data_IF_993125001492
#
_entry.id   IF_993125001492
#
_cell.length_a   1.000
_cell.length_b   1.000
_cell.length_c   1.000
_cell.angle_alpha   90.00
_cell.angle_beta   90.00
_cell.angle_gamma   90.00
#
_symmetry.space_group_name_H-M   'P 1'
#
loop_
_entity.id
_entity.type
_entity.pdbx_description
1 polymer ?
#
# COMPACT_ATOMS: atom_id res chain seq x y z
N UNK A 1 1.00 1.14 9.25
CA UNK A 1 1.86 1.27 7.87
C UNK A 1 0.84 0.19 7.14
N UNK A 2 0.08 1.17 5.86
CA UNK A 2 -0.55 0.33 5.22
C UNK A 2 -0.17 -0.29 3.93
N UNK A 3 0.18 -1.20 4.14
CA UNK A 3 0.36 -2.63 3.40
C UNK A 3 0.40 -3.12 2.01
N UNK A 4 -1.24 -2.37 2.34
CA UNK A 4 -1.69 -2.18 0.10
C UNK A 4 -1.63 -1.01 -0.45
N UNK A 5 -0.54 -0.09 -0.18
CA UNK A 5 -0.15 0.85 -0.90
C UNK A 5 0.88 1.10 -1.23
N UNK A 6 1.92 0.25 -1.48
CA UNK A 6 3.25 0.02 -2.38
C UNK A 6 2.24 0.04 -3.95
N UNK A 7 1.72 1.24 -4.16
CA UNK A 7 1.68 1.59 -5.52
C UNK A 7 2.95 1.35 -6.29
N UNK A 8 3.36 -0.11 -6.74
CA UNK A 8 4.26 -0.47 -7.79
C UNK A 8 3.70 0.99 -8.70
N UNK A 9 4.39 1.81 -8.96
CA UNK A 9 3.63 3.18 -10.05
C UNK A 9 4.75 2.46 -11.35
N UNK A 10 3.46 1.69 -11.66
CA UNK A 10 4.20 1.56 -13.03
C UNK A 10 3.37 2.50 -13.99
N UNK A 11 4.53 3.84 -13.58
CA UNK A 11 4.20 4.95 -14.29
C UNK A 11 4.93 4.86 -15.98
N UNK A 12 5.12 3.43 -16.37
CA UNK A 12 5.85 3.62 -17.47
C UNK A 12 4.52 2.76 -18.78
N UNK A 13 3.46 3.06 -18.55
CA UNK A 13 2.54 2.87 -19.62
C UNK A 13 2.60 4.28 -20.77
N UNK A 14 3.01 5.69 -20.64
CA UNK A 14 3.53 6.98 -21.00
C UNK A 14 4.63 6.68 -22.45
N UNK A 15 3.94 5.87 -23.10
CA UNK A 15 4.81 6.44 -24.69
C UNK A 15 3.93 7.53 -24.98
N UNK A 16 4.91 8.56 -24.71
CA UNK A 16 4.01 9.47 -25.85
C UNK A 16 3.69 9.35 -27.01
N UNK A 17 2.70 9.87 -27.49
CA UNK A 17 1.69 10.49 -28.74
C UNK A 17 0.75 9.80 -29.29
N UNK A 18 -0.25 10.19 -29.30
CA UNK A 18 -1.87 9.35 -29.77
C UNK A 18 -2.38 8.33 -28.75
N UNK A 19 -3.89 8.47 -29.36
CA UNK A 19 -4.96 7.91 -28.26
C UNK A 19 -4.64 6.34 -29.00
N UNK A 20 -3.71 5.64 -28.87
CA UNK A 20 -3.79 4.21 -29.17
C UNK A 20 -4.25 4.07 -27.77
N UNK A 21 -5.24 3.07 -27.92
CA UNK A 21 -5.53 1.93 -26.65
C UNK A 21 -4.78 1.35 -26.20
N UNK A 22 -3.84 1.18 -25.18
CA UNK A 22 -3.26 0.82 -24.26
C UNK A 22 -3.69 -0.77 -24.49
N UNK A 23 -3.19 -2.01 -25.16
CA UNK A 23 -3.44 -3.21 -24.78
C UNK A 23 -2.97 -3.53 -23.65
N UNK A 24 -4.44 -4.36 -23.19
CA UNK A 24 -4.08 -4.98 -22.07
C UNK A 24 -2.96 -5.59 -21.80
N UNK A 25 -2.93 -4.89 -20.56
CA UNK A 25 -1.29 -5.67 -19.69
C UNK A 25 -1.53 -6.57 -18.31
N UNK A 26 -1.25 -7.74 -18.10
CA UNK A 26 -0.67 -8.53 -16.95
C UNK A 26 0.21 -8.24 -16.35
N UNK A 27 0.60 -8.11 -15.04
CA UNK A 27 1.62 -8.04 -14.25
C UNK A 27 1.59 -9.18 -13.26
N UNK A 28 2.58 -9.97 -12.98
CA UNK A 28 2.65 -10.48 -11.89
C UNK A 28 3.83 -10.06 -10.87
N UNK A 29 3.83 -9.81 -9.62
CA UNK A 29 5.23 -9.51 -8.83
C UNK A 29 4.83 -9.55 -7.56
N UNK A 30 5.93 -9.51 -7.14
CA UNK A 30 6.60 -10.23 -5.43
C UNK A 30 7.44 -9.12 -4.61
N UNK A 31 6.71 -8.76 -3.93
CA UNK A 31 7.87 -7.17 -3.03
C UNK A 31 7.81 -7.67 -1.58
N UNK A 32 8.97 -8.42 -1.00
CA UNK A 32 9.54 -9.00 0.37
C UNK A 32 9.82 -7.78 0.83
N UNK A 33 8.91 -7.76 2.06
CA UNK A 33 9.76 -6.16 2.66
C UNK A 33 9.83 -6.24 4.85
N UNK A 34 10.36 -5.52 5.15
CA UNK A 34 10.78 -5.75 6.43
C UNK A 34 10.66 -4.30 7.29
N UNK A 35 10.09 -4.37 8.39
CA UNK A 35 9.52 -3.30 9.34
C UNK A 35 10.06 -3.54 10.65
N UNK A 36 10.43 -2.67 11.03
CA UNK A 36 10.78 -2.47 12.67
C UNK A 36 10.01 -1.25 12.94
N UNK A 37 9.66 -1.61 14.31
CA UNK A 37 8.98 -0.25 15.11
C UNK A 37 7.60 -0.75 16.50
N UNK A 38 7.66 0.43 16.68
CA UNK A 38 6.28 -0.28 18.21
C UNK A 38 5.01 -0.06 17.72
N UNK A 39 4.63 0.61 16.35
CA UNK A 39 4.08 0.84 15.77
C UNK A 39 2.52 1.08 16.88
N UNK A 40 2.66 2.36 17.74
CA UNK A 40 2.00 2.90 19.08
C UNK A 40 1.95 1.74 20.30
N UNK A 41 2.31 0.64 19.89
CA UNK A 41 2.72 -0.10 21.54
C UNK A 41 3.67 -0.21 22.45
N UNK A 42 4.04 -0.98 23.46
CA UNK A 42 4.77 -0.71 24.05
C UNK A 42 6.15 -1.81 23.82
N UNK A 43 6.14 -2.43 22.78
CA UNK A 43 7.11 -3.63 21.92
C UNK A 43 7.34 -3.19 20.79
N UNK A 44 8.61 -3.76 20.41
CA UNK A 44 9.23 -3.43 19.28
C UNK A 44 8.96 -4.74 18.45
N UNK A 45 7.94 -4.84 17.36
CA UNK A 45 7.56 -5.36 16.51
C UNK A 45 8.56 -5.12 14.84
N UNK A 46 9.03 -6.81 14.94
CA UNK A 46 9.73 -7.02 13.47
C UNK A 46 8.46 -7.85 12.48
N UNK A 47 8.55 -7.04 11.50
CA UNK A 47 7.61 -7.51 10.66
C UNK A 47 8.41 -7.98 9.23
N UNK A 48 8.14 -8.92 9.06
CA UNK A 48 8.64 -9.56 7.40
C UNK A 48 6.87 -9.49 6.53
N UNK A 49 7.47 -8.87 5.64
CA UNK A 49 5.68 -8.98 4.82
C UNK A 49 6.29 -9.32 3.23
N UNK A 50 5.27 -10.05 2.70
CA UNK A 50 6.01 -10.67 1.22
C UNK A 50 4.60 -10.01 0.81
N UNK A 51 4.59 -8.99 -0.18
CA UNK A 51 3.28 -9.22 -1.13
C UNK A 51 3.18 -9.63 -2.18
N UNK A 52 2.79 -11.12 -2.38
CA UNK A 52 2.57 -11.12 -3.93
C UNK A 52 1.28 -10.61 -4.79
N UNK A 53 1.76 -9.92 -5.86
CA UNK A 53 0.30 -9.61 -6.52
C UNK A 53 -0.11 -9.86 -8.00
N UNK A 54 -1.45 -9.78 -8.47
CA UNK A 54 -1.66 -9.98 -10.09
C UNK A 54 -2.30 -8.79 -10.19
N UNK A 55 -2.03 -7.71 -11.25
CA UNK A 55 -2.90 -6.92 -11.81
C UNK A 55 -3.11 -7.10 -13.09
N UNK A 56 -4.08 -6.70 -13.38
CA UNK A 56 -4.56 -6.63 -14.93
C UNK A 56 -4.65 -4.87 -14.91
N UNK A 57 -4.32 -4.31 -16.01
CA UNK A 57 -4.56 -2.64 -16.81
C UNK A 57 -4.80 -2.70 -17.94
N UNK A 58 -6.00 -1.72 -18.51
CA UNK A 58 -5.57 -1.67 -19.45
C UNK A 58 -5.98 0.41 -19.65
N UNK A 59 -5.71 0.69 -20.89
CA UNK A 59 -6.11 2.62 -20.96
C UNK A 59 -7.38 3.12 -19.98
N UNK A 60 -8.27 2.70 -18.69
CA UNK A 60 -8.96 3.14 -18.49
C UNK A 60 -9.06 2.03 -16.92
N UNK A 61 -9.17 1.06 -17.06
CA UNK A 61 -9.42 0.11 -15.75
C UNK A 61 -7.88 -0.45 -15.30
N UNK A 62 -7.54 -0.63 -14.06
CA UNK A 62 -6.61 -1.15 -13.41
C UNK A 62 -7.44 -1.76 -12.32
N UNK A 63 -7.16 -3.46 -12.19
CA UNK A 63 -7.43 -4.18 -10.77
C UNK A 63 -6.34 -4.84 -10.70
N UNK A 64 -6.16 -4.75 -9.11
CA UNK A 64 -5.17 -5.35 -8.51
C UNK A 64 -5.70 -6.57 -7.39
N UNK A 65 -4.97 -7.61 -7.60
CA UNK A 65 -5.47 -8.51 -6.06
C UNK A 65 -3.74 -8.86 -5.60
N UNK A 66 -4.02 -8.54 -4.58
CA UNK A 66 -3.15 -8.95 -3.07
C UNK A 66 -3.18 -9.68 -2.65
N UNK A 67 -2.05 -10.51 -2.37
CA UNK A 67 -1.95 -11.81 -1.09
C UNK A 67 -0.46 -12.07 -0.87
N UNK A 68 -0.84 -10.66 0.66
CA UNK A 68 0.36 -11.15 1.39
C UNK A 68 0.70 -12.58 2.45
N UNK A 69 1.88 -12.86 2.83
CA UNK A 69 2.30 -13.54 3.66
C UNK A 69 3.16 -12.76 4.69
N UNK A 70 2.81 -13.28 6.02
CA UNK A 70 3.07 -12.13 7.09
C UNK A 70 4.13 -13.32 8.03
N UNK A 71 5.18 -12.66 8.66
CA UNK A 71 6.04 -13.28 9.73
C UNK A 71 6.37 -11.95 10.36
N UNK A 72 5.46 -12.19 11.96
CA UNK A 72 5.46 -11.10 12.91
C UNK A 72 6.01 -11.46 14.45
N UNK A 73 6.85 -11.05 14.57
CA UNK A 73 7.54 -11.21 15.94
C UNK A 73 7.54 -9.76 17.17
N UNK A 74 7.34 -9.75 18.33
CA UNK A 74 6.76 -8.74 19.04
C UNK A 74 5.88 -8.60 19.17
N UNK A 75 4.28 -9.37 18.78
CA UNK A 75 2.98 -8.73 18.72
C UNK A 75 2.82 -9.21 19.94
N UNK A 76 2.04 -7.75 20.64
CA UNK A 76 1.70 -7.91 22.56
C UNK A 76 0.38 -8.90 22.07
N UNK A 77 0.62 -10.01 23.30
CA UNK A 77 -1.48 -11.01 23.24
C UNK A 77 -2.45 -10.28 23.16
N UNK A 78 -2.91 -9.94 22.69
CA UNK A 78 -4.42 -9.44 22.35
C UNK A 78 -4.44 -7.88 21.37
N UNK A 79 -3.67 -7.94 20.13
CA UNK A 79 -3.03 -7.09 19.90
C UNK A 79 -3.36 -7.99 17.88
N UNK A 80 -4.02 -7.41 17.07
CA UNK A 80 -4.03 -8.07 15.78
C UNK A 80 -3.19 -6.71 14.67
N UNK A 81 -2.97 -7.04 13.61
CA UNK A 81 -2.53 -6.15 12.34
C UNK A 81 -4.12 -5.98 11.89
N UNK A 82 -4.37 -4.77 11.41
CA UNK A 82 -5.40 -3.88 10.58
C UNK A 82 -5.25 -2.94 9.57
N UNK A 83 -4.94 -3.46 8.26
CA UNK A 83 -4.81 -2.55 7.20
C UNK A 83 -3.52 -1.93 7.03
N UNK A 84 -2.21 -2.32 7.76
CA UNK A 84 -1.05 -1.84 7.75
C UNK A 84 -0.75 -0.95 9.13
N UNK A 85 -1.71 -1.20 10.16
CA UNK A 85 -1.79 -0.88 11.42
C UNK A 85 -1.86 -1.99 12.85
N UNK A 86 -1.16 -1.70 13.60
CA UNK A 86 -1.44 -2.25 14.88
C UNK A 86 -2.21 -1.75 15.86
N UNK A 87 -3.47 -2.67 15.79
CA UNK A 87 -4.78 -2.47 16.77
C UNK A 87 -4.63 -3.40 18.25
N UNK A 88 -4.51 -2.82 19.51
CA UNK A 88 -4.48 -3.34 20.45
C UNK A 88 -5.99 -3.35 21.38
N UNK A 89 -6.52 -4.45 21.94
CA UNK A 89 -7.48 -3.90 23.54
C UNK A 89 -6.93 -3.42 24.91
N UNK A 90 -7.73 -2.55 25.20
CA UNK A 90 -6.83 -1.24 25.86
C UNK A 90 -6.75 -2.52 26.95
N UNK A 91 -5.83 -1.94 27.78
CA UNK A 91 -5.25 -3.36 29.21
C UNK A 91 -4.16 -4.86 28.65
N UNK A 92 -4.33 -4.90 27.15
CA UNK A 92 -3.34 -5.96 26.60
C UNK A 92 -2.23 -5.80 27.77
N UNK A 93 -1.85 -8.03 27.65
CA UNK A 93 -1.06 -8.09 28.41
C UNK A 93 0.59 -7.60 27.71
N UNK A 94 1.62 -7.15 28.49
CA UNK A 94 2.74 -6.91 28.20
C UNK A 94 4.20 -8.15 27.24
N UNK A 95 3.64 -9.33 28.03
CA UNK A 95 3.65 -10.73 26.85
C UNK A 95 3.45 -10.56 25.24
N UNK A 96 4.59 -11.22 24.55
CA UNK A 96 4.42 -10.70 22.97
C UNK A 96 4.75 -12.23 22.47
N UNK A 97 4.37 -12.66 21.51
CA UNK A 97 4.29 -13.28 20.46
C UNK A 97 4.44 -13.19 19.15
N UNK A 98 5.05 -14.79 18.49
CA UNK A 98 5.16 -14.49 16.86
C UNK A 98 4.30 -15.13 16.40
N UNK A 99 3.82 -14.96 15.58
CA UNK A 99 2.99 -15.44 14.06
C UNK A 99 3.31 -15.09 13.07
N UNK A 100 3.19 -16.21 12.16
CA UNK A 100 2.89 -16.18 10.92
C UNK A 100 2.17 -16.81 9.68
N UNK A 101 1.80 -16.17 8.79
CA UNK A 101 0.90 -17.12 7.68
C UNK A 101 0.65 -16.16 7.04
N UNK A 102 -0.56 -16.33 6.00
CA UNK A 102 -1.44 -15.58 4.96
C UNK A 102 -2.10 -14.28 5.85
N UNK A 103 -1.89 -12.94 4.95
CA UNK A 103 -2.21 -11.62 5.41
C UNK A 103 -3.80 -11.98 4.82
N UNK A 104 -4.54 -10.52 5.21
CA UNK A 104 -5.72 -10.15 4.67
C UNK A 104 -5.22 -10.38 2.87
N UNK A 105 -6.34 -10.63 2.50
CA UNK A 105 -6.52 -10.51 0.82
C UNK A 105 -6.85 -9.21 0.61
N UNK A 106 -6.36 -8.12 -0.17
CA UNK A 106 -6.70 -7.15 -1.15
C UNK A 106 -7.14 -7.32 -2.53
N UNK A 107 -8.69 -6.76 -2.95
CA UNK A 107 -8.94 -6.12 -3.89
C UNK A 107 -9.16 -4.97 -4.34
N UNK A 108 -8.12 -4.58 -5.38
CA UNK A 108 -8.57 -3.02 -5.74
C UNK A 108 -8.54 -2.90 -7.15
N UNK A 109 -10.20 -2.19 -7.68
CA UNK A 109 -10.06 -1.50 -8.78
C UNK A 109 -10.57 0.21 -8.74
N UNK A 110 -9.34 0.62 -9.90
CA UNK A 110 -9.12 2.05 -10.06
C UNK A 110 -10.04 2.19 -11.65
N UNK A 111 -10.45 3.40 -12.10
CA UNK A 111 -11.38 3.70 -13.06
C UNK A 111 -10.34 4.94 -13.31
N UNK A 112 -10.22 5.38 -14.23
CA UNK A 112 -9.97 6.58 -15.19
C UNK A 112 -10.90 7.23 -15.65
N UNK A 113 -11.74 8.09 -15.19
CA UNK A 113 -12.95 8.92 -15.65
C UNK A 113 -12.73 10.24 -16.51
N UNK A 114 -11.44 10.99 -16.43
CA UNK A 114 -10.60 11.61 -17.27
C UNK A 114 -9.19 11.73 -17.47
N UNK A 115 -8.62 11.61 -18.11
CA UNK A 115 -7.27 11.02 -18.53
C UNK A 115 -6.34 13.10 -18.47
N UNK A 116 -5.50 12.29 -18.20
CA UNK A 116 -4.24 13.72 -17.79
C UNK A 116 -4.52 14.36 -19.30
N UNK A 117 -4.70 16.46 -19.28
CA UNK A 117 -4.21 16.60 -20.57
C UNK A 117 -4.06 18.28 -19.83
N UNK A 118 -2.90 18.63 -20.21
CA UNK A 118 -2.11 19.77 -20.35
C UNK A 118 -1.65 20.00 -18.86
N UNK A 119 -2.38 20.71 -18.11
CA UNK A 119 -2.28 21.04 -17.11
C UNK A 119 -3.33 20.41 -15.75
N UNK A 120 -4.34 19.59 -16.73
CA UNK A 120 -5.54 19.35 -15.84
C UNK A 120 -5.14 17.39 -15.36
N UNK A 121 -5.08 17.44 -14.28
CA UNK A 121 -4.65 16.11 -14.05
C UNK A 121 -6.22 14.63 -14.25
N UNK A 122 -5.35 13.62 -14.60
CA UNK A 122 -6.36 12.89 -14.97
C UNK A 122 -6.97 12.43 -13.46
N UNK A 123 -8.70 12.04 -13.17
CA UNK A 123 -9.11 11.74 -12.22
C UNK A 123 -9.41 10.04 -12.03
N UNK A 124 -9.50 9.92 -11.19
CA UNK A 124 -9.22 8.31 -10.74
C UNK A 124 -9.89 7.65 -9.51
N UNK A 125 -11.22 7.77 -9.79
CA UNK A 125 -11.80 6.88 -8.86
C UNK A 125 -11.74 5.48 -8.17
N UNK A 126 -11.54 5.30 -7.00
CA UNK A 126 -11.10 3.92 -6.87
C UNK A 126 -11.99 3.32 -5.47
N UNK A 127 -12.18 2.17 -5.47
CA UNK A 127 -12.86 1.06 -4.70
C UNK A 127 -12.08 0.06 -4.25
N UNK A 128 -11.63 -0.48 -2.78
CA UNK A 128 -11.08 -1.88 -2.23
C UNK A 128 -11.39 -2.41 -1.49
N UNK A 129 -11.27 -3.34 -1.48
CA UNK A 129 -11.75 -4.49 -0.57
C UNK A 129 -10.77 -5.60 0.26
N UNK A 130 -10.56 -4.92 1.71
CA UNK A 130 -9.86 -6.04 2.35
C UNK A 130 -10.89 -7.36 2.43
N UNK A 131 -10.38 -8.74 2.22
CA UNK A 131 -10.91 -10.26 2.96
C UNK A 131 -10.49 -10.51 4.15
N UNK A 132 -11.01 -10.63 5.15
CA UNK A 132 -10.76 -10.92 6.38
C UNK A 132 -10.05 -12.47 6.58
N UNK A 133 -9.04 -12.87 5.63
CA UNK A 133 -8.90 -14.15 5.23
C UNK A 133 -7.45 -14.40 6.41
N UNK A 134 -6.71 -13.56 7.29
CA UNK A 134 -5.90 -13.93 8.05
C UNK A 134 -6.13 -14.58 9.39
N UNK A 135 -5.31 -15.36 9.87
CA UNK A 135 -5.63 -15.74 11.34
C UNK A 135 -5.70 -14.79 12.31
N UNK A 136 -6.71 -14.29 12.58
CA UNK A 136 -7.26 -13.13 13.34
C UNK A 136 -6.89 -13.91 15.22
N UNK A 137 -7.00 -15.13 15.51
CA UNK A 137 -6.74 -16.01 16.77
C UNK A 137 -5.27 -15.66 16.49
N UNK A 138 -4.50 -15.77 15.89
CA UNK A 138 -2.71 -15.38 15.81
C UNK A 138 -2.61 -14.10 15.54
N UNK A 139 -3.64 -12.82 15.68
CA UNK A 139 -3.61 -11.47 15.93
C UNK A 139 -3.04 -10.72 14.28
N UNK A 140 -2.41 -11.79 12.83
CA UNK A 140 -2.60 -11.29 11.57
C UNK A 140 -3.03 -10.72 10.90
N UNK A 141 -4.54 -10.73 11.47
CA UNK A 141 -5.67 -9.86 11.02
C UNK A 141 -7.10 -9.49 11.69
N UNK A 142 -7.73 -8.96 11.47
CA UNK A 142 -8.93 -8.53 12.61
C UNK A 142 -9.92 -9.60 12.26
N UNK A 143 -9.39 -10.47 11.15
CA UNK A 143 -10.68 -11.73 11.05
C UNK A 143 -12.16 -10.67 9.84
N UNK A 144 -12.18 -9.42 9.58
CA UNK A 144 -13.71 -8.47 9.56
C UNK A 144 -12.67 -8.06 8.07
N UNK A 145 -13.94 -7.89 7.15
CA UNK A 145 -13.89 -6.84 5.60
C UNK A 145 -13.50 -5.10 6.39
N UNK A 146 -12.62 -4.75 5.40
CA UNK A 146 -12.65 -3.39 4.98
C UNK A 146 -13.35 -3.13 3.69
N UNK A 147 -13.57 -1.99 3.64
CA UNK A 147 -14.35 -1.77 2.40
C UNK A 147 -13.60 -0.09 2.64
N UNK A 148 -13.01 0.58 1.42
CA UNK A 148 -11.90 1.71 1.04
C UNK A 148 -13.07 2.03 -0.57
N UNK A 149 -13.34 3.36 -0.14
CA UNK A 149 -13.57 4.18 -1.56
C UNK A 149 -12.59 5.66 -1.81
N UNK A 150 -12.43 6.03 -2.71
CA UNK A 150 -11.33 6.71 -3.01
C UNK A 150 -10.96 7.07 -3.99
N UNK A 151 -10.46 8.37 -4.22
CA UNK A 151 -10.16 10.00 -5.42
C UNK A 151 -8.40 9.78 -5.42
N UNK A 152 -8.29 9.83 -6.91
CA UNK A 152 -6.67 10.00 -7.30
C UNK A 152 -6.81 11.03 -8.06
N UNK A 153 -5.39 11.91 -8.41
CA UNK A 153 -5.58 12.46 -8.78
C UNK A 153 -4.06 12.31 -9.55
N UNK A 154 -3.78 12.13 -10.94
CA UNK A 154 -2.29 11.41 -11.21
C UNK A 154 -2.20 12.53 -12.62
N UNK A 155 -0.78 13.41 -12.42
CA UNK A 155 -0.52 14.05 -13.65
C UNK A 155 0.95 13.88 -14.63
N UNK A 156 0.84 14.41 -15.44
CA UNK A 156 2.12 14.27 -16.06
C UNK A 156 2.66 15.45 -16.83
N UNK A 157 3.84 15.83 -15.43
CA UNK A 157 4.62 17.22 -16.18
C UNK A 157 5.71 16.92 -17.16
N UNK A 158 5.81 17.32 -18.24
CA UNK A 158 6.98 16.80 -19.20
C UNK A 158 6.65 15.51 -19.78
N UNK A 159 8.21 14.74 -19.95
CA UNK A 159 8.00 13.42 -20.04
C UNK A 159 8.40 13.32 -18.61
N UNK A 160 8.69 13.61 -17.75
CA UNK A 160 9.70 12.75 -16.72
C UNK A 160 9.11 12.81 -15.42
N UNK A 161 8.05 13.88 -14.81
CA UNK A 161 7.68 14.22 -13.54
C UNK A 161 6.41 13.61 -13.52
N UNK A 162 6.06 12.91 -12.01
CA UNK A 162 4.59 12.06 -12.34
C UNK A 162 4.07 12.53 -10.85
N UNK A 163 3.23 13.64 -10.74
CA UNK A 163 2.88 13.62 -9.14
C UNK A 163 1.64 13.23 -9.22
N UNK A 164 1.48 12.74 -7.84
CA UNK A 164 0.02 12.11 -7.55
C UNK A 164 -0.41 12.34 -5.86
N UNK A 165 -1.70 12.66 -6.20
CA UNK A 165 -2.39 12.33 -4.58
C UNK A 165 -3.77 11.60 -4.69
N UNK A 166 -3.68 11.17 -4.01
CA UNK A 166 -4.91 9.99 -3.26
C UNK A 166 -5.27 10.52 -2.10
N UNK A 167 -7.03 10.32 -1.94
CA UNK A 167 -7.82 9.99 -0.46
C UNK A 167 -8.78 9.01 -0.58
N UNK A 168 -8.89 8.75 0.63
CA UNK A 168 -9.95 7.75 0.67
C UNK A 168 -10.63 7.47 1.86
N UNK A 169 -11.80 7.22 1.90
CA UNK A 169 -12.40 6.78 3.55
C UNK A 169 -12.65 5.24 3.47
N UNK A 170 -11.97 4.48 4.19
CA UNK A 170 -12.42 3.55 4.67
C UNK A 170 -12.75 3.30 5.57
N UNK A 171 -14.37 2.25 5.38
CA UNK A 171 -15.00 1.38 6.40
C UNK A 171 -14.37 0.37 7.11
N UNK A 172 -13.99 0.74 8.38
CA UNK A 172 -13.22 -0.78 8.55
C UNK A 172 -14.22 -1.64 9.54
N UNK A 173 -14.02 -2.60 9.44
CA UNK A 173 -14.47 -4.00 9.88
C UNK A 173 -14.21 -4.22 11.10
N UNK A 174 -15.47 -3.77 11.99
CA UNK A 174 -14.63 -3.91 14.06
C UNK A 174 -15.24 -5.45 14.17
N UNK A 175 -14.25 -6.26 14.65
CA UNK A 175 -14.85 -7.52 15.58
C UNK A 175 -15.51 -7.25 16.59
N UNK A 176 -15.84 -7.71 17.37
CA UNK A 176 -16.57 -8.21 18.70
C UNK A 176 -15.79 -7.91 19.49
N UNK A 177 -15.85 -6.75 20.50
CA UNK A 177 -15.30 -6.01 21.74
C UNK A 177 -13.79 -5.74 21.82
N UNK A 178 -14.05 -4.88 20.01
CA UNK A 178 -13.26 -4.43 19.75
C UNK A 178 -14.14 -2.41 19.29
N UNK A 179 -13.07 -1.51 19.18
CA UNK A 179 -13.83 -0.33 19.35
C UNK A 179 -13.09 0.32 17.81
N UNK A 180 -12.76 -0.23 16.85
CA UNK A 180 -12.32 0.51 15.76
C UNK A 180 -13.70 1.58 14.88
N UNK A 181 -12.88 2.69 14.27
CA UNK A 181 -13.31 3.43 13.66
C UNK A 181 -13.17 3.63 12.08
N UNK A 182 -14.06 4.36 11.46
CA UNK A 182 -13.62 4.45 10.16
C UNK A 182 -12.35 5.79 10.29
N UNK A 183 -11.68 5.70 9.05
CA UNK A 183 -10.87 6.80 8.67
C UNK A 183 -10.76 6.88 7.37
N UNK A 184 -9.85 8.16 7.41
CA UNK A 184 -9.15 8.97 5.93
C UNK A 184 -7.84 8.05 5.91
N UNK A 185 -7.51 8.28 4.54
CA UNK A 185 -6.36 7.47 4.18
C UNK A 185 -6.05 8.40 3.28
N UNK A 186 -4.27 8.99 3.15
CA UNK A 186 -4.50 9.51 1.76
C UNK A 186 -2.63 9.74 1.43
N UNK A 187 -2.50 9.48 -0.04
CA UNK A 187 -1.24 9.90 -0.12
C UNK A 187 -0.88 10.95 -0.72
N UNK A 188 0.65 11.57 -0.88
CA UNK A 188 1.20 12.54 -2.16
C UNK A 188 2.43 12.18 -2.35
N UNK A 189 2.79 12.27 -3.47
CA UNK A 189 4.30 12.15 -4.14
C UNK A 189 4.16 12.43 -5.36
N UNK A 190 5.84 11.98 -6.06
CA UNK A 190 5.69 12.05 -7.56
C UNK A 190 7.13 11.40 -7.91
N UNK A 191 6.78 10.53 -9.32
CA UNK A 191 8.09 9.87 -9.44
C UNK A 191 8.57 10.90 -10.47
N UNK A 192 9.87 10.60 -10.74
CA UNK A 192 10.98 11.32 -11.65
C UNK A 192 11.41 10.13 -12.46
N UNK A 193 11.31 10.56 -13.73
CA UNK A 193 11.83 9.38 -14.87
C UNK A 193 13.60 9.98 -15.23
N UNK A 194 14.62 9.31 -14.29
CA UNK A 194 16.05 9.49 -14.68
C UNK A 194 16.57 9.30 -16.03
N UNK A 195 16.03 8.04 -16.79
CA UNK A 195 16.33 7.98 -17.38
C UNK A 195 15.20 6.66 -18.11
N UNK A 196 15.15 5.93 -19.11
CA UNK A 196 14.14 4.86 -19.36
C UNK A 196 14.03 3.87 -18.56
N UNK A 197 15.70 3.46 -17.80
CA UNK A 197 15.38 2.25 -17.11
C UNK A 197 14.86 3.11 -15.78
N UNK A 198 15.22 3.72 -15.29
CA UNK A 198 15.30 4.59 -13.66
C UNK A 198 14.93 5.29 -13.38
N UNK A 199 13.63 5.00 -12.21
CA UNK A 199 12.73 6.12 -11.55
C UNK A 199 13.01 5.75 -10.19
N UNK A 200 12.90 7.12 -10.08
CA UNK A 200 12.47 7.36 -8.32
C UNK A 200 11.62 8.04 -8.31
N UNK A 201 10.65 7.48 -7.25
CA UNK A 201 9.72 7.92 -6.47
C UNK A 201 9.55 8.68 -5.20
N UNK A 202 9.30 9.53 -4.77
CA UNK A 202 9.23 9.90 -3.19
C UNK A 202 7.14 9.86 -3.05
N UNK A 203 7.16 9.94 -1.39
CA UNK A 203 5.87 9.74 -1.41
C UNK A 203 5.86 9.55 0.07
N UNK A 204 5.05 10.90 0.41
CA UNK A 204 4.05 10.83 2.24
C UNK A 204 2.71 9.87 1.73
N UNK A 205 3.02 8.80 2.72
CA UNK A 205 1.35 7.94 3.23
C UNK A 205 1.16 8.13 4.59
N UNK A 206 -0.69 8.54 4.42
CA UNK A 206 -0.65 8.76 5.88
C UNK A 206 -2.10 8.08 5.96
N UNK A 207 -2.79 7.89 7.44
CA UNK A 207 -4.15 7.21 7.73
C UNK A 207 -4.40 7.86 9.14
N UNK A 208 -6.02 8.14 9.69
CA UNK A 208 -6.03 8.18 10.53
C UNK A 208 -5.93 6.91 11.35
N UNK A 209 -6.06 6.95 12.60
CA UNK A 209 -5.77 5.75 13.28
C UNK A 209 -7.21 4.96 13.42
N UNK A 210 -7.26 3.86 13.11
CA UNK A 210 -8.36 3.08 13.23
C UNK A 210 -8.83 2.59 14.63
N UNK A 211 -7.78 3.21 15.69
CA UNK A 211 -8.12 2.84 17.22
C UNK A 211 -8.21 4.52 17.67
N UNK A 212 -9.56 4.67 18.35
CA UNK A 212 -9.43 5.41 19.09
C UNK A 212 -8.92 6.21 19.91
N UNK A 213 -8.01 7.66 19.93
CA UNK A 213 -7.31 7.96 20.91
C UNK A 213 -5.34 7.53 20.33
N UNK A 214 -5.39 6.75 19.60
CA UNK A 214 -4.40 6.56 19.08
C UNK A 214 -3.43 7.35 17.55
N UNK A 215 -2.15 7.35 17.78
CA UNK A 215 -1.87 8.27 16.67
C UNK A 215 -2.02 7.30 15.51
N UNK A 216 -2.81 7.93 14.44
CA UNK A 216 -2.86 6.90 12.86
C UNK A 216 -1.33 7.03 12.15
N UNK A 217 -1.17 6.26 11.08
CA UNK A 217 0.67 5.56 10.46
C UNK A 217 0.87 6.99 9.74
N UNK A 218 1.70 7.57 9.31
CA UNK A 218 2.41 8.67 8.85
C UNK A 218 4.06 8.61 8.00
N UNK A 219 3.66 7.89 6.91
CA UNK A 219 5.10 7.40 6.41
C UNK A 219 5.85 8.15 5.55
N UNK A 220 7.07 8.34 5.14
CA UNK A 220 8.02 9.16 3.78
C UNK A 220 8.74 8.01 3.62
N UNK A 221 8.00 7.28 2.20
CA UNK A 221 8.45 6.59 1.44
C UNK A 221 9.31 7.11 0.24
N UNK A 222 10.62 6.53 0.26
CA UNK A 222 11.52 6.64 -1.40
C UNK A 222 11.75 5.80 -2.26
N UNK A 223 11.29 5.22 -3.12
CA UNK A 223 11.69 3.73 -3.96
C UNK A 223 12.52 4.35 -5.71
N UNK A 224 13.24 3.09 -5.56
CA UNK A 224 14.08 3.07 -6.85
C UNK A 224 13.29 2.05 -7.81
N UNK A 225 13.04 2.13 -8.54
CA UNK A 225 12.45 1.65 -10.02
C UNK A 225 13.42 1.23 -10.81
N UNK A 226 14.24 -0.01 -11.12
CA UNK A 226 14.70 -0.37 -12.67
C UNK A 226 13.97 -1.12 -13.73
N UNK A 227 13.59 -0.57 -14.56
CA UNK A 227 13.13 -0.99 -16.11
C UNK A 227 13.85 -1.79 -16.69
N UNK A 228 13.95 -3.37 -17.00
CA UNK A 228 14.17 -4.11 -17.11
C UNK A 228 13.82 -4.04 -18.97
N UNK A 229 12.53 -3.89 -18.87
CA UNK A 229 11.94 -4.06 -20.37
C UNK A 229 11.10 -2.35 -20.39
N UNK A 230 10.74 -2.30 -21.54
CA UNK A 230 9.65 -1.03 -21.90
C UNK A 230 8.34 -1.25 -20.98
N UNK A 231 7.90 -2.51 -21.22
CA UNK A 231 6.98 -2.76 -20.77
C UNK A 231 6.36 -2.76 -18.99
N UNK A 232 7.46 -2.21 -18.53
CA UNK A 232 7.76 -2.07 -17.21
C UNK A 232 8.33 -3.46 -16.36
N UNK A 233 8.46 -4.47 -16.63
CA UNK A 233 9.02 -5.69 -16.12
C UNK A 233 10.74 -5.39 -15.47
N UNK A 234 10.90 -5.40 -14.47
CA UNK A 234 11.83 -4.85 -13.41
C UNK A 234 11.77 -5.25 -12.06
N UNK A 235 12.69 -4.47 -11.12
CA UNK A 235 12.40 -4.63 -9.58
C UNK A 235 12.51 -3.62 -9.06
N UNK A 236 12.06 -3.03 -7.91
CA UNK A 236 12.50 -2.11 -7.03
C UNK A 236 13.19 -2.77 -5.94
N UNK A 237 13.27 -1.06 -5.05
CA UNK A 237 14.47 -1.12 -3.95
C UNK A 237 12.95 0.29 -3.17
N UNK A 238 12.94 -0.25 -2.11
CA UNK A 238 12.47 0.98 -1.76
C UNK A 238 12.88 1.12 -0.10
N UNK A 239 12.74 2.35 0.70
CA UNK A 239 13.12 2.41 1.99
C UNK A 239 11.51 3.24 2.70
N UNK A 240 11.73 3.02 3.92
CA UNK A 240 10.46 3.68 4.52
C UNK A 240 10.62 4.63 5.99
N UNK A 241 10.08 5.64 6.12
CA UNK A 241 10.48 6.16 7.65
C UNK A 241 9.06 6.19 8.03
N UNK A 242 8.92 5.87 9.06
CA UNK A 242 7.98 6.47 9.85
C UNK A 242 8.36 7.90 10.32
N UNK A 243 7.20 8.69 10.43
CA UNK A 243 7.03 9.98 11.21
C UNK A 243 5.63 10.15 12.40
N UNK A 244 5.41 9.34 12.84
CA UNK A 244 4.45 8.49 13.50
C UNK A 244 4.59 8.10 14.77
N UNK A 245 4.07 7.72 15.84
CA UNK A 245 4.43 6.33 16.57
C UNK A 245 3.39 5.38 16.17
N UNK A 246 2.31 5.89 15.07
CA UNK A 246 1.53 4.44 14.81
C UNK A 246 2.24 4.17 13.42
N UNK A 247 3.19 4.22 13.09
CA UNK A 247 4.30 4.02 12.06
C UNK A 247 5.55 3.10 12.61
N UNK A 248 5.84 2.28 11.56
CA UNK A 248 7.81 1.84 11.80
C UNK A 248 8.23 2.69 11.73
N UNK A 249 9.65 2.58 12.64
CA UNK A 249 10.63 3.44 13.06
C UNK A 249 10.88 3.36 11.69
N UNK A 250 11.19 2.33 10.39
CA UNK A 250 11.69 1.98 9.85
C UNK A 250 11.16 1.20 8.79
N UNK A 251 10.96 0.76 7.30
CA UNK A 251 11.13 -0.81 6.44
C UNK A 251 12.29 -0.19 5.32
N UNK A 252 12.42 -1.42 5.37
CA UNK A 252 13.03 -1.40 3.34
C UNK A 252 12.37 -2.78 2.75
N UNK A 253 12.00 -2.76 1.74
CA UNK A 253 11.99 -3.75 0.82
C UNK A 253 12.56 -4.12 -0.55
N UNK A 254 12.64 -5.30 -1.41
CA UNK A 254 13.39 -5.44 -2.36
C UNK A 254 11.98 -6.16 -3.09
N UNK A 255 12.08 -5.87 -4.43
CA UNK A 255 10.74 -7.00 -5.43
C UNK A 255 11.11 -6.96 -6.91
N UNK A 256 10.35 -7.39 -7.73
CA UNK A 256 10.65 -7.51 -9.13
C UNK A 256 8.86 -7.57 -9.71
N UNK A 257 8.64 -7.63 -10.47
CA UNK A 257 7.65 -7.49 -11.18
C UNK A 257 7.88 -7.94 -12.73
N UNK A 258 6.85 -8.92 -13.42
CA UNK A 258 7.06 -9.24 -14.59
C UNK A 258 5.31 -9.11 -15.53
N UNK A 259 5.68 -8.14 -16.60
CA UNK A 259 4.34 -7.38 -17.37
C UNK A 259 4.33 -8.61 -18.44
N UNK A 260 3.29 -8.88 -19.20
CA UNK A 260 3.02 -9.28 -20.37
C UNK A 260 2.03 -9.08 -21.12
#
# INVERSE_FOLDING_TARGET
MRWSHFVIISCLGVGATGIAQAAPQFTVGDMPSFFQGSFGTNSTLNIFYNDTYFQYQNSTLRLKLEVPYLSVSGLPNGASLSGGSVVSRKGAPTQTHSASGFGDVWLAAHYTVLQSSGLMPAIVPFAKIKFGTASASQGLGTGRNDYEIGMGLDETIGARIFPFAHIAYRFVGNPPGDNLQNIWTYNIGSSYLVNEHNVLTGMFDGAQSEQPGYSGPADLVVAWNYNVTRAGSGFQLYFDKGLSNGSPDFGIGIGGQVVF
#
